data_IF_809284149376
#
_entry.id   IF_809284149376
#
_cell.length_a   1.000
_cell.length_b   1.000
_cell.length_c   1.000
_cell.angle_alpha   90.00
_cell.angle_beta   90.00
_cell.angle_gamma   90.00
#
_symmetry.space_group_name_H-M   'P 1'
#
loop_
_entity.id
_entity.type
_entity.pdbx_description
1 polymer ?
#
# COMPACT_ATOMS: atom_id res chain seq x y z
N UNK A 1 5.49 18.82 9.34
CA UNK A 1 4.59 18.83 8.14
C UNK A 1 3.08 19.12 8.43
N UNK A 2 2.92 20.46 7.82
CA UNK A 2 0.98 20.93 8.29
C UNK A 2 0.76 19.87 7.45
N UNK A 3 -0.74 19.22 7.68
CA UNK A 3 -1.72 18.71 7.10
C UNK A 3 -2.21 19.78 5.80
N UNK A 4 -2.31 19.13 4.73
CA UNK A 4 -2.81 20.00 2.90
C UNK A 4 -4.89 20.35 4.07
N UNK A 5 -4.27 21.24 3.61
CA UNK A 5 -5.65 21.75 4.12
C UNK A 5 -6.68 21.68 2.88
N UNK A 6 -6.76 21.58 2.12
CA UNK A 6 -7.98 21.26 0.98
C UNK A 6 -6.99 20.45 -0.49
N UNK A 7 -7.46 20.04 -1.22
CA UNK A 7 -7.43 18.80 -2.16
C UNK A 7 -6.42 18.79 -3.03
N UNK A 8 -5.85 20.48 -3.64
CA UNK A 8 -5.15 20.68 -4.91
C UNK A 8 -3.72 21.05 -3.77
N UNK A 9 -4.01 21.36 -2.55
CA UNK A 9 -2.54 21.65 -1.57
C UNK A 9 -1.89 20.12 -1.35
N UNK A 10 -3.10 19.18 -1.14
CA UNK A 10 -2.97 17.26 -0.68
C UNK A 10 -2.30 16.80 -2.02
N UNK A 11 -2.42 17.69 -3.49
CA UNK A 11 -2.48 16.72 -4.59
C UNK A 11 -1.00 17.59 -5.37
N UNK A 12 -0.83 18.33 -5.01
CA UNK A 12 0.77 18.83 -5.40
C UNK A 12 1.66 18.37 -4.40
N UNK A 13 1.46 18.37 -3.21
CA UNK A 13 2.41 17.63 -2.02
C UNK A 13 2.02 16.02 -2.48
N UNK A 14 1.70 15.11 -2.78
CA UNK A 14 1.74 14.11 -3.26
C UNK A 14 2.44 13.74 -4.80
N UNK A 15 2.06 14.74 -5.91
CA UNK A 15 2.87 14.78 -6.82
C UNK A 15 4.25 14.98 -6.48
N UNK A 16 4.70 15.90 -5.36
CA UNK A 16 6.05 16.38 -4.94
C UNK A 16 6.45 14.85 -4.50
N UNK A 17 6.17 14.45 -4.07
CA UNK A 17 6.78 13.27 -3.26
C UNK A 17 6.78 11.58 -4.43
N UNK A 18 6.16 11.80 -5.15
CA UNK A 18 6.32 10.94 -6.61
C UNK A 18 7.56 11.09 -7.20
N UNK A 19 7.48 12.78 -7.57
CA UNK A 19 9.19 13.09 -8.26
C UNK A 19 10.39 12.27 -7.56
N UNK A 20 10.09 13.37 -6.61
CA UNK A 20 11.29 12.89 -5.63
C UNK A 20 11.73 11.39 -5.28
N UNK A 21 10.71 10.60 -5.21
CA UNK A 21 10.59 8.89 -5.21
C UNK A 21 11.34 8.63 -6.83
N UNK A 22 11.27 8.87 -7.85
CA UNK A 22 11.27 9.26 -9.30
C UNK A 22 12.84 9.89 -9.11
N UNK A 23 13.36 10.66 -8.88
CA UNK A 23 14.66 11.42 -8.62
C UNK A 23 15.81 10.12 -8.27
N UNK A 24 15.04 9.87 -6.79
CA UNK A 24 15.91 9.06 -6.26
C UNK A 24 16.19 7.47 -7.18
N UNK A 25 15.00 7.32 -7.33
CA UNK A 25 15.43 5.65 -8.47
C UNK A 25 16.43 6.58 -9.26
N UNK A 26 16.09 6.93 -10.31
CA UNK A 26 16.83 7.48 -11.29
C UNK A 26 18.24 7.71 -11.00
N UNK A 27 18.46 8.90 -9.91
CA UNK A 27 19.88 8.77 -9.32
C UNK A 27 20.65 7.72 -9.02
N UNK A 28 19.80 6.33 -8.59
CA UNK A 28 20.60 5.33 -8.42
C UNK A 28 20.98 4.26 -9.40
N UNK A 29 20.87 4.96 -10.46
CA UNK A 29 20.90 3.83 -12.22
C UNK A 29 21.96 5.25 -13.05
N UNK A 30 22.55 5.96 -12.06
CA UNK A 30 23.09 7.11 -13.25
C UNK A 30 22.26 7.30 -13.95
N UNK A 31 21.24 7.72 -14.23
CA UNK A 31 20.62 8.42 -15.14
C UNK A 31 19.80 9.94 -15.03
N UNK A 32 20.27 10.61 -14.30
CA UNK A 32 19.88 11.79 -13.82
C UNK A 32 20.65 13.03 -14.35
N UNK A 33 20.38 14.06 -15.18
CA UNK A 33 20.36 15.48 -14.66
C UNK A 33 19.38 16.28 -13.59
N UNK A 34 20.06 16.04 -12.49
CA UNK A 34 19.52 16.88 -10.76
C UNK A 34 18.95 18.23 -10.84
N UNK A 35 19.50 18.63 -12.03
CA UNK A 35 18.63 20.29 -12.33
C UNK A 35 17.48 20.03 -12.58
N UNK A 36 17.27 19.80 -13.66
CA UNK A 36 16.17 19.85 -14.68
C UNK A 36 15.26 18.98 -13.29
N UNK A 37 15.49 17.69 -12.82
CA UNK A 37 14.26 17.14 -12.05
C UNK A 37 13.67 17.85 -11.31
N UNK A 38 14.71 18.66 -10.61
CA UNK A 38 14.22 19.23 -9.39
C UNK A 38 13.10 20.35 -9.64
N UNK A 39 13.09 21.16 -10.64
CA UNK A 39 12.16 22.24 -11.53
C UNK A 39 11.07 21.56 -11.13
N UNK A 40 10.54 20.31 -11.08
CA UNK A 40 9.47 19.85 -11.73
C UNK A 40 8.73 19.13 -10.17
N UNK A 41 9.45 19.44 -9.26
CA UNK A 41 8.91 19.42 -7.90
C UNK A 41 7.99 20.54 -7.49
N UNK A 42 6.20 20.60 -7.66
CA UNK A 42 5.82 21.75 -7.43
C UNK A 42 5.53 22.30 -5.83
N UNK A 43 5.94 21.55 -4.87
CA UNK A 43 6.12 21.79 -3.77
C UNK A 43 7.28 22.52 -3.22
N UNK A 44 7.52 23.85 -2.73
CA UNK A 44 9.00 24.37 -2.31
C UNK A 44 9.27 23.34 -1.70
N UNK A 45 8.78 23.24 -0.38
CA UNK A 45 9.37 23.27 0.75
C UNK A 45 9.66 21.47 0.35
N UNK A 46 9.76 20.59 -0.18
CA UNK A 46 9.60 19.28 -0.98
C UNK A 46 11.21 19.15 -1.59
N UNK A 47 11.08 20.68 -2.71
CA UNK A 47 12.13 20.55 -3.27
C UNK A 47 13.43 20.96 -2.78
N UNK A 48 13.55 22.30 -1.85
CA UNK A 48 14.51 22.60 -1.06
C UNK A 48 14.89 20.99 -0.28
N UNK A 49 13.86 20.27 0.30
CA UNK A 49 14.64 19.14 1.20
C UNK A 49 15.43 18.01 0.13
N UNK A 50 15.13 17.89 -1.32
CA UNK A 50 15.61 16.91 -2.06
C UNK A 50 16.98 18.06 -2.92
N UNK A 51 16.93 18.69 -2.86
CA UNK A 51 18.00 19.91 -3.25
C UNK A 51 19.08 19.74 -2.17
N UNK A 52 18.75 19.45 -0.80
CA UNK A 52 19.95 19.41 0.52
C UNK A 52 20.10 17.31 0.32
N UNK A 53 19.40 16.60 0.29
CA UNK A 53 19.44 15.32 0.38
C UNK A 53 18.78 14.43 -0.63
N UNK A 54 19.53 14.47 -2.04
CA UNK A 54 19.33 13.51 -3.04
C UNK A 54 18.70 12.16 -2.67
N UNK A 55 19.06 11.64 -1.54
CA UNK A 55 18.16 10.31 -1.22
C UNK A 55 16.70 10.93 -0.12
N UNK A 56 16.09 11.75 -0.07
CA UNK A 56 14.94 11.72 0.28
C UNK A 56 13.89 11.22 -0.58
N UNK A 57 14.12 10.23 -1.46
CA UNK A 57 13.34 9.74 -2.08
C UNK A 57 13.04 8.38 -1.08
N UNK A 58 14.30 7.56 -1.04
CA UNK A 58 14.21 6.50 -0.32
C UNK A 58 13.29 6.57 1.33
N UNK A 59 13.72 7.68 1.76
CA UNK A 59 13.01 8.04 3.62
C UNK A 59 11.57 8.40 3.19
N UNK A 60 10.87 8.86 2.09
CA UNK A 60 9.55 9.01 1.99
C UNK A 60 8.86 7.43 1.79
N UNK A 61 9.51 6.43 0.98
CA UNK A 61 9.10 5.44 0.52
C UNK A 61 9.34 4.54 1.80
N UNK A 62 10.24 4.47 2.66
CA UNK A 62 10.48 4.29 3.78
C UNK A 62 9.16 3.91 4.70
N UNK A 63 8.92 5.60 5.37
CA UNK A 63 8.35 6.31 5.94
C UNK A 63 6.76 5.53 5.58
N UNK A 64 6.59 5.69 4.26
CA UNK A 64 5.04 5.47 3.88
C UNK A 64 4.84 4.01 3.65
N UNK A 65 5.99 2.97 3.38
CA UNK A 65 5.83 1.34 4.01
C UNK A 65 5.35 1.21 5.24
N UNK A 66 6.25 1.55 6.16
CA UNK A 66 5.93 1.54 7.99
C UNK A 66 4.63 1.72 8.22
N UNK A 67 4.28 3.23 7.49
CA UNK A 67 2.92 3.40 8.22
C UNK A 67 1.80 2.58 7.56
N UNK A 68 1.99 2.06 6.17
CA UNK A 68 0.70 0.81 5.70
C UNK A 68 0.77 0.08 6.26
N UNK A 69 1.91 -0.29 6.71
CA UNK A 69 2.05 -1.63 7.53
C UNK A 69 1.59 -1.24 8.85
N UNK A 70 2.11 -0.91 9.62
CA UNK A 70 1.64 -0.17 11.28
C UNK A 70 -0.17 -0.04 11.11
N UNK A 71 -0.42 0.96 10.21
CA UNK A 71 -1.80 1.50 10.10
C UNK A 71 -2.96 0.43 9.43
N UNK A 72 -2.43 -0.41 8.07
CA UNK A 72 -3.71 -0.96 7.39
C UNK A 72 -3.71 -2.24 8.41
N UNK A 73 -2.25 -2.56 8.66
CA UNK A 73 -2.23 -4.25 8.85
C UNK A 73 -2.83 -5.09 7.80
N UNK A 74 -2.40 -5.01 6.89
CA UNK A 74 -3.54 -5.44 5.23
C UNK A 74 -2.75 -7.00 5.42
N UNK A 75 -1.38 -7.56 5.37
CA UNK A 75 -1.22 -8.95 5.96
C UNK A 75 -1.83 -9.61 6.58
N UNK A 76 -2.35 -8.95 7.91
CA UNK A 76 -3.55 -9.77 8.70
C UNK A 76 -4.59 -10.03 8.21
N UNK A 77 -5.34 -9.16 7.65
CA UNK A 77 -6.69 -8.85 7.12
C UNK A 77 -6.89 -9.92 5.39
N UNK A 78 -5.40 -9.78 5.04
CA UNK A 78 -5.02 -11.39 3.70
C UNK A 78 -5.17 -12.15 5.11
N UNK A 79 -4.28 -12.59 5.95
CA UNK A 79 -4.28 -13.74 6.39
C UNK A 79 -5.36 -14.30 7.04
N UNK A 80 -6.76 -13.35 7.61
CA UNK A 80 -7.92 -13.51 8.13
C UNK A 80 -8.82 -14.43 6.65
N UNK A 81 -8.71 -13.60 5.81
CA UNK A 81 -9.23 -13.51 4.64
C UNK A 81 -9.05 -15.34 3.89
N UNK A 82 -7.85 -15.37 4.16
CA UNK A 82 -7.48 -17.04 3.96
C UNK A 82 -8.29 -17.70 4.83
N UNK A 83 -7.85 -17.30 6.08
CA UNK A 83 -8.38 -18.13 6.71
C UNK A 83 -9.42 -18.55 6.88
N UNK A 84 -10.76 -17.59 6.56
CA UNK A 84 -11.61 -18.08 6.42
C UNK A 84 -12.42 -18.42 5.40
N UNK A 85 -11.92 -18.31 4.25
CA UNK A 85 -11.36 -19.06 3.02
C UNK A 85 -11.84 -20.72 3.10
N UNK A 86 -10.43 -20.72 4.31
CA UNK A 86 -9.90 -22.76 3.82
C UNK A 86 -10.91 -23.05 4.83
N UNK A 87 -12.28 -22.36 6.10
CA UNK A 87 -12.85 -23.37 6.85
C UNK A 87 -13.95 -23.36 5.91
N UNK A 88 -14.32 -22.07 5.19
CA UNK A 88 -15.92 -22.61 4.39
C UNK A 88 -15.30 -23.18 3.25
N UNK A 89 -14.36 -23.62 2.68
CA UNK A 89 -14.12 -24.77 1.78
C UNK A 89 -14.26 -26.14 2.55
N UNK A 90 -13.53 -26.23 4.03
CA UNK A 90 -13.33 -27.40 4.77
C UNK A 90 -15.42 -27.56 5.16
N UNK A 91 -16.27 -26.69 5.81
CA UNK A 91 -17.26 -26.88 5.92
C UNK A 91 -18.29 -27.25 4.62
N UNK A 92 -17.58 -26.75 3.46
CA UNK A 92 -18.48 -27.56 1.83
C UNK A 92 -18.11 -28.44 1.63
N UNK A 93 -17.04 -29.04 2.09
CA UNK A 93 -16.57 -30.00 1.81
C UNK A 93 -16.66 -31.73 2.65
N UNK A 94 -17.45 -31.04 3.73
CA UNK A 94 -18.25 -31.82 4.65
C UNK A 94 -19.52 -32.21 4.20
N UNK A 95 -19.65 -33.86 3.66
CA UNK A 95 -21.15 -34.17 3.08
C UNK A 95 -22.09 -34.03 4.37
N UNK A 96 -23.32 -32.89 3.71
CA UNK A 96 -24.03 -33.02 4.66
C UNK A 96 -24.86 -34.66 5.13
N UNK A 97 -24.30 -35.34 6.23
CA UNK A 97 -24.91 -36.33 5.87
C UNK A 97 -26.23 -36.52 5.86
N UNK A 98 -26.58 -37.48 4.65
CA UNK A 98 -28.01 -37.21 4.67
C UNK A 98 -28.78 -38.03 6.02
N UNK A 99 -30.16 -36.83 6.29
CA UNK A 99 -30.89 -37.14 6.81
C UNK A 99 -31.85 -38.11 6.47
N UNK A 100 -31.59 -39.42 5.80
CA UNK A 100 -32.47 -40.36 4.93
C UNK A 100 -32.38 -41.84 6.37
N UNK A 101 -32.92 -41.01 7.54
CA UNK A 101 -33.45 -42.47 8.42
C UNK A 101 -35.14 -41.94 7.98
N UNK A 102 -36.16 -42.85 7.68
CA UNK A 102 -36.07 -44.20 7.27
C UNK A 102 -37.15 -44.44 7.24
N UNK A 103 -37.76 -44.59 6.01
CA UNK A 103 -38.85 -44.79 5.62
C UNK A 103 -38.51 -46.45 5.07
N UNK A 104 -38.90 -47.35 6.21
CA UNK A 104 -39.58 -48.51 5.46
C UNK A 104 -40.40 -49.48 7.07
N UNK A 105 -41.21 -50.47 6.76
CA UNK A 105 -42.43 -50.40 6.99
C UNK A 105 -42.25 -51.86 8.25
N UNK A 106 -43.15 -52.10 9.40
CA UNK A 106 -43.36 -53.08 9.36
C UNK A 106 -45.42 -53.32 10.08
N UNK A 107 -46.03 -54.04 9.96
CA UNK A 107 -46.81 -54.44 10.16
C UNK A 107 -48.01 -53.73 10.83
#
# INVERSE_FOLDING_TARGET
MTPAEDARSLSSVLISMIITMKIDESSQRGEVDMNYSMEEIPSKPIREMVGKNPRFGSMIRENGRSRVEEKFRWKNAGLLALARYAKAKQLSAKPTVDSKRGMSARN
#
